data_IF_635802334215
#
_entry.id   IF_635802334215
#
_cell.length_a   1.000
_cell.length_b   1.000
_cell.length_c   1.000
_cell.angle_alpha   90.00
_cell.angle_beta   90.00
_cell.angle_gamma   90.00
#
_symmetry.space_group_name_H-M   'P 1'
#
loop_
_entity.id
_entity.type
_entity.pdbx_description
1 polymer ?
#
# COMPACT_ATOMS: atom_id res chain seq x y z
N UNK A 1 -29.65 6.30 39.42
CA UNK A 1 -28.74 6.46 39.34
C UNK A 1 -28.24 6.30 38.12
N UNK A 2 -27.78 7.33 36.95
CA UNK A 2 -27.99 6.75 35.86
C UNK A 2 -26.47 7.32 35.04
N UNK A 3 -25.38 6.02 34.83
CA UNK A 3 -24.38 5.78 34.55
C UNK A 3 -24.19 6.14 33.39
N UNK A 4 -23.91 7.24 32.54
CA UNK A 4 -23.41 7.43 31.23
C UNK A 4 -22.38 7.11 31.09
N UNK A 5 -22.10 6.26 30.56
CA UNK A 5 -20.66 5.78 29.77
C UNK A 5 -20.53 6.83 28.58
N UNK A 6 -19.45 7.41 28.46
CA UNK A 6 -19.22 8.49 27.33
C UNK A 6 -18.16 7.29 27.02
N UNK A 7 -18.78 6.99 25.83
CA UNK A 7 -17.72 6.46 24.68
C UNK A 7 -16.85 7.71 24.03
N UNK A 8 -15.73 8.24 24.73
CA UNK A 8 -14.44 9.01 23.92
C UNK A 8 -14.29 7.76 22.97
N UNK A 9 -14.48 7.94 21.46
CA UNK A 9 -13.63 6.79 21.02
C UNK A 9 -12.24 7.84 21.18
N UNK A 10 -10.99 7.67 21.38
CA UNK A 10 -10.08 7.78 21.24
C UNK A 10 -9.18 7.26 19.84
N UNK A 11 -9.93 8.01 19.20
CA UNK A 11 -8.64 8.19 17.77
C UNK A 11 -7.68 9.16 18.11
N UNK A 12 -7.14 7.79 18.53
CA UNK A 12 -5.45 7.81 18.41
C UNK A 12 -4.75 8.05 17.04
N UNK A 13 -4.51 9.17 17.18
CA UNK A 13 -4.53 9.39 15.75
C UNK A 13 -3.51 9.36 14.87
N UNK A 14 -3.00 7.80 14.43
CA UNK A 14 -1.76 7.41 13.56
C UNK A 14 -1.01 8.35 12.85
N UNK A 15 0.53 8.14 12.47
CA UNK A 15 1.22 8.63 11.72
C UNK A 15 1.08 8.32 10.15
N UNK A 16 1.51 8.65 9.24
CA UNK A 16 1.00 8.95 7.99
C UNK A 16 2.89 9.07 7.02
N UNK A 17 3.03 7.92 6.07
CA UNK A 17 4.15 8.13 5.76
C UNK A 17 3.53 7.67 3.96
N UNK A 18 4.32 9.01 3.05
CA UNK A 18 4.46 8.91 2.02
C UNK A 18 5.48 8.22 1.32
N UNK A 19 5.55 7.72 -0.04
CA UNK A 19 6.39 7.08 -0.77
C UNK A 19 6.38 7.80 -2.15
N UNK A 20 7.38 8.95 -2.66
CA UNK A 20 7.38 9.74 -3.28
C UNK A 20 8.39 9.13 -4.39
N UNK A 21 9.22 8.20 -4.25
CA UNK A 21 10.57 7.71 -4.90
C UNK A 21 10.06 6.90 -6.14
N UNK A 22 11.13 6.80 -6.82
CA UNK A 22 11.13 6.63 -8.53
C UNK A 22 9.88 5.45 -8.79
N UNK A 23 9.31 6.54 -9.85
CA UNK A 23 8.32 6.23 -10.58
C UNK A 23 7.98 4.44 -11.67
N UNK A 24 7.31 4.22 -11.60
CA UNK A 24 7.12 2.80 -12.71
C UNK A 24 6.53 3.98 -13.85
N UNK A 25 7.51 4.17 -15.10
CA UNK A 25 7.16 5.02 -15.92
C UNK A 25 5.97 3.88 -16.66
N UNK A 26 5.23 4.63 -17.34
CA UNK A 26 4.01 4.23 -18.01
C UNK A 26 2.30 4.13 -17.45
N UNK A 27 2.55 4.04 -15.71
CA UNK A 27 1.66 4.10 -15.13
C UNK A 27 1.25 5.46 -14.15
N UNK A 28 2.25 5.75 -13.60
CA UNK A 28 2.64 7.29 -13.65
C UNK A 28 3.91 8.07 -13.86
N UNK A 29 3.33 9.22 -13.94
CA UNK A 29 4.89 10.28 -14.24
C UNK A 29 5.46 10.83 -12.36
N UNK A 30 6.75 11.29 -12.47
CA UNK A 30 6.85 11.95 -11.55
C UNK A 30 6.32 13.41 -11.18
N UNK A 31 5.95 13.75 -11.87
CA UNK A 31 5.11 15.65 -12.33
C UNK A 31 3.62 14.60 -10.85
N UNK A 32 3.31 13.91 -11.58
CA UNK A 32 1.94 13.54 -10.76
C UNK A 32 1.68 12.48 -9.46
N UNK A 33 3.04 11.88 -9.68
CA UNK A 33 3.50 11.11 -8.16
C UNK A 33 2.86 12.66 -6.90
N UNK A 34 4.54 13.42 -7.47
CA UNK A 34 4.83 14.66 -6.21
C UNK A 34 2.93 15.31 -6.17
N UNK A 35 2.23 15.48 -7.36
CA UNK A 35 1.16 16.79 -7.40
C UNK A 35 -0.05 15.72 -6.42
N UNK A 36 0.10 14.23 -5.91
CA UNK A 36 -0.78 13.64 -5.66
C UNK A 36 -0.23 13.30 -4.05
N UNK A 37 1.00 13.69 -3.69
CA UNK A 37 1.19 13.43 -2.65
C UNK A 37 1.37 14.69 -1.60
N UNK A 38 1.17 15.48 -2.68
CA UNK A 38 0.75 16.84 -2.41
C UNK A 38 -0.53 17.26 -1.83
N UNK A 39 -1.73 17.27 -2.51
CA UNK A 39 -3.24 16.83 -2.49
C UNK A 39 -3.14 15.85 -1.48
N UNK A 40 -2.44 15.03 -0.54
CA UNK A 40 -2.94 13.87 0.11
C UNK A 40 -2.18 14.59 1.11
N UNK A 41 -1.47 15.23 1.61
CA UNK A 41 -0.93 15.99 2.63
C UNK A 41 -1.73 17.27 2.99
N UNK A 42 -2.45 17.36 1.97
CA UNK A 42 -3.12 19.05 2.39
C UNK A 42 -4.16 18.29 3.16
N UNK A 43 -5.06 17.53 2.23
CA UNK A 43 -6.16 16.72 2.72
C UNK A 43 -6.25 16.37 3.90
N UNK A 44 -4.99 15.71 4.43
CA UNK A 44 -5.29 14.42 5.74
C UNK A 44 -4.40 15.35 6.64
N UNK A 45 -3.49 16.65 6.59
CA UNK A 45 -2.97 17.54 7.68
C UNK A 45 -3.29 17.32 9.23
N UNK A 46 -4.72 17.14 9.60
CA UNK A 46 -5.39 17.50 10.58
C UNK A 46 -6.17 16.48 11.21
N UNK A 47 -5.99 14.53 10.66
CA UNK A 47 -6.29 13.56 10.52
C UNK A 47 -4.81 13.13 11.44
N UNK A 48 -3.92 12.91 10.82
CA UNK A 48 -2.64 12.27 11.45
C UNK A 48 -1.45 13.27 12.53
N UNK A 49 -1.23 12.23 13.81
CA UNK A 49 -0.35 13.10 14.30
C UNK A 49 1.03 13.74 13.75
N UNK A 50 1.58 12.91 12.54
CA UNK A 50 2.83 13.20 12.01
C UNK A 50 2.51 12.80 10.54
N UNK A 51 3.16 13.53 9.32
CA UNK A 51 3.04 13.41 7.90
C UNK A 51 4.46 13.15 7.46
N UNK A 52 5.12 12.28 6.98
CA UNK A 52 6.37 12.16 6.76
C UNK A 52 6.41 11.65 5.23
N UNK A 53 7.30 12.64 4.45
CA UNK A 53 7.32 12.08 3.06
C UNK A 53 9.00 11.14 2.50
N UNK A 54 9.10 9.93 2.49
CA UNK A 54 10.38 9.25 2.56
C UNK A 54 11.06 9.72 1.05
N UNK A 55 10.36 9.68 0.11
CA UNK A 55 10.95 10.51 -1.69
C UNK A 55 12.19 8.94 -2.36
N UNK A 56 12.80 9.91 -2.43
CA UNK A 56 14.23 9.05 -2.86
C UNK A 56 15.33 8.26 -2.26
N UNK A 57 15.74 7.62 -2.51
CA UNK A 57 17.03 7.19 -1.66
C UNK A 57 16.76 7.22 0.13
N UNK A 58 15.06 7.03 0.20
CA UNK A 58 15.11 7.22 1.81
C UNK A 58 14.15 5.52 2.11
N UNK A 59 14.91 4.61 1.40
CA UNK A 59 13.72 3.21 1.32
C UNK A 59 14.37 2.72 2.81
N UNK A 60 15.33 2.73 3.62
CA UNK A 60 15.76 2.15 4.35
C UNK A 60 15.15 3.29 5.45
N UNK A 61 15.17 4.58 5.36
CA UNK A 61 14.09 5.47 6.90
C UNK A 61 13.01 4.99 6.83
N UNK A 62 12.30 4.23 5.43
CA UNK A 62 10.67 4.24 5.21
C UNK A 62 10.99 2.37 6.20
N UNK A 63 11.72 1.81 5.70
CA UNK A 63 11.72 0.58 6.28
C UNK A 63 11.86 0.65 7.93
N UNK A 64 12.50 1.56 8.19
CA UNK A 64 12.10 1.44 9.70
C UNK A 64 11.29 2.22 10.26
N UNK A 65 11.01 3.33 9.38
CA UNK A 65 9.81 3.77 10.22
C UNK A 65 8.28 2.83 10.51
N UNK A 66 8.75 2.28 9.74
CA UNK A 66 7.26 1.04 9.31
C UNK A 66 7.79 -0.07 10.65
N UNK A 67 9.06 -0.43 10.61
CA UNK A 67 9.28 -1.42 11.89
C UNK A 67 8.89 -0.84 13.43
N UNK A 68 8.98 0.49 12.96
CA UNK A 68 8.58 0.70 14.53
C UNK A 68 7.43 1.29 15.50
N UNK A 69 6.61 1.63 13.82
CA UNK A 69 5.29 1.43 13.80
C UNK A 69 4.46 0.36 14.13
N UNK A 70 5.18 -0.69 13.68
CA UNK A 70 4.40 -1.90 14.44
C UNK A 70 3.99 -2.01 15.44
N UNK A 71 3.46 -2.40 16.13
CA UNK A 71 2.99 -2.83 17.21
C UNK A 71 2.85 -1.88 18.44
N UNK A 72 2.44 -0.93 18.03
CA UNK A 72 2.12 0.93 18.73
C UNK A 72 1.21 0.93 19.50
N UNK A 73 0.50 0.05 18.91
CA UNK A 73 -1.03 0.18 19.66
C UNK A 73 -1.89 1.86 18.46
N UNK A 74 -1.53 2.38 17.65
CA UNK A 74 -2.08 2.39 16.16
C UNK A 74 -2.43 2.16 15.43
N UNK A 75 -3.23 3.20 14.55
CA UNK A 75 -3.25 2.54 13.10
C UNK A 75 -2.59 3.80 12.28
N UNK A 76 -1.42 3.42 12.03
CA UNK A 76 -0.58 3.99 10.71
C UNK A 76 -0.86 3.57 9.34
N UNK A 77 -0.31 4.35 8.68
CA UNK A 77 -0.61 4.46 7.12
C UNK A 77 0.81 4.62 5.99
N UNK A 78 0.62 4.20 5.49
CA UNK A 78 1.74 3.88 4.03
C UNK A 78 0.73 4.22 2.64
N UNK A 79 1.32 5.46 2.39
CA UNK A 79 0.89 5.22 0.91
C UNK A 79 2.33 5.36 0.08
N UNK A 80 2.45 4.46 -0.90
CA UNK A 80 3.39 4.15 -1.88
C UNK A 80 2.59 5.04 -3.04
N UNK A 81 3.09 6.10 -3.03
CA UNK A 81 2.50 7.43 -3.86
C UNK A 81 3.27 6.71 -5.26
N UNK A 82 4.48 6.15 -5.48
CA UNK A 82 5.16 6.23 -6.78
C UNK A 82 4.64 4.68 -6.93
N UNK A 83 4.10 4.15 -6.59
CA UNK A 83 3.05 2.77 -7.06
C UNK A 83 4.33 1.83 -6.93
N UNK A 84 5.53 2.07 -6.63
CA UNK A 84 6.66 1.12 -6.83
C UNK A 84 6.95 0.86 -4.91
N UNK A 85 7.41 -0.70 -4.82
CA UNK A 85 7.57 -1.13 -3.88
C UNK A 85 9.35 -0.88 -2.92
N UNK A 86 9.62 -0.29 -2.13
CA UNK A 86 10.49 -0.34 -1.90
C UNK A 86 11.52 -2.05 -0.96
N UNK A 87 12.24 -2.06 -1.49
CA UNK A 87 12.92 -3.33 -0.82
C UNK A 87 13.10 -3.38 0.68
N UNK A 88 13.07 -2.37 1.21
CA UNK A 88 13.19 -1.77 2.82
C UNK A 88 11.70 -2.42 3.02
N UNK A 89 11.00 -2.48 2.41
CA UNK A 89 9.60 -2.81 2.84
C UNK A 89 9.04 -4.45 2.50
N UNK A 90 9.20 -4.53 1.27
CA UNK A 90 9.19 -6.18 0.82
C UNK A 90 10.64 -6.23 -0.37
N UNK A 91 11.96 -7.14 0.15
CA UNK A 91 12.75 -7.36 -0.54
C UNK A 91 12.32 -8.23 -1.83
N UNK A 92 13.44 -7.25 -2.92
CA UNK A 92 12.76 -7.99 -4.56
C UNK A 92 14.15 -9.14 -4.95
N UNK A 93 13.75 -10.04 -5.54
CA UNK A 93 12.53 -10.49 -6.03
C UNK A 93 12.02 -11.55 -5.20
N UNK A 94 11.01 -11.27 -4.53
CA UNK A 94 10.49 -12.21 -3.00
C UNK A 94 11.35 -12.59 -2.55
N UNK A 95 12.15 -12.05 -2.13
CA UNK A 95 13.08 -12.78 -1.13
C UNK A 95 12.51 -13.16 0.10
N UNK A 96 11.88 -12.04 0.69
CA UNK A 96 11.57 -12.48 2.18
C UNK A 96 9.76 -12.46 1.92
N UNK A 97 9.14 -14.15 1.69
CA UNK A 97 7.83 -14.19 1.17
C UNK A 97 7.00 -13.89 2.76
N UNK A 98 7.28 -14.51 3.84
CA UNK A 98 7.46 -14.39 5.09
C UNK A 98 7.51 -13.07 6.13
N UNK A 99 7.35 -12.59 6.77
CA UNK A 99 7.55 -11.80 7.79
C UNK A 99 8.39 -10.68 7.37
N UNK A 100 8.00 -9.84 6.31
CA UNK A 100 8.44 -8.81 5.71
C UNK A 100 8.10 -7.64 6.48
N UNK A 101 8.75 -6.99 6.07
CA UNK A 101 8.24 -5.44 7.15
C UNK A 101 6.86 -5.02 7.07
N UNK A 102 6.51 -4.58 5.68
CA UNK A 102 5.43 -4.24 5.59
C UNK A 102 3.99 -5.28 5.68
N UNK A 103 4.57 -6.69 5.46
CA UNK A 103 3.13 -8.10 5.66
C UNK A 103 3.16 -7.68 7.46
N UNK A 104 4.62 -7.48 8.67
CA UNK A 104 4.13 -7.60 9.86
C UNK A 104 3.44 -6.13 9.86
N UNK A 105 3.67 -5.10 9.06
CA UNK A 105 3.15 -3.40 9.34
C UNK A 105 1.63 -3.69 9.17
N UNK A 106 1.42 -4.76 7.91
CA UNK A 106 -0.31 -4.32 7.85
C UNK A 106 -1.24 -5.88 8.85
N UNK A 107 -0.51 -7.01 8.93
CA UNK A 107 -0.52 -7.90 9.89
C UNK A 107 -0.99 -7.04 11.34
N UNK A 108 -0.41 -6.28 12.16
CA UNK A 108 -0.81 -5.76 13.23
C UNK A 108 -1.71 -4.36 13.29
N UNK A 109 -2.47 -4.17 11.87
CA UNK A 109 -3.44 -3.31 12.02
C UNK A 109 -3.64 -2.23 11.14
N UNK A 110 -2.34 -2.12 10.70
CA UNK A 110 -1.88 -0.87 9.98
C UNK A 110 -1.95 -0.55 8.75
N UNK A 111 -2.39 0.47 8.00
CA UNK A 111 -2.84 -0.07 6.48
C UNK A 111 -1.49 0.33 5.15
N UNK A 112 -1.52 0.05 4.21
CA UNK A 112 -1.06 0.12 2.94
C UNK A 112 -1.96 0.40 2.15
N UNK A 113 -1.88 1.28 1.37
CA UNK A 113 -2.52 2.17 0.43
C UNK A 113 -1.23 2.59 -1.11
N UNK A 114 -1.85 1.54 -2.53
CA UNK A 114 -0.76 1.81 -3.30
C UNK A 114 -1.65 2.90 -4.21
N UNK A 115 -0.73 3.32 -5.06
CA UNK A 115 -1.30 4.01 -6.15
C UNK A 115 -0.79 3.63 -7.58
N UNK A 116 -1.51 3.82 -8.68
CA UNK A 116 -0.43 3.59 -10.03
C UNK A 116 -1.02 2.23 -10.10
N UNK A 117 0.53 1.56 -10.21
CA UNK A 117 0.84 0.12 -11.27
C UNK A 117 0.05 -1.19 -9.51
N UNK A 118 0.33 -2.30 -9.98
CA UNK A 118 -0.07 -3.14 -8.73
C UNK A 118 0.86 -3.48 -7.69
N UNK A 119 0.18 -3.05 -6.58
CA UNK A 119 0.71 -3.67 -5.58
C UNK A 119 1.75 -4.43 -5.36
N UNK A 120 2.64 -3.62 -4.86
CA UNK A 120 4.03 -4.89 -4.69
C UNK A 120 4.63 -5.67 -5.49
N UNK A 121 3.98 -5.06 -7.06
CA UNK A 121 4.49 -5.90 -8.30
C UNK A 121 6.23 -5.72 -8.38
N UNK A 122 7.03 -4.88 -8.52
CA UNK A 122 7.83 -4.45 -8.42
C UNK A 122 8.88 -3.00 -8.03
N UNK A 123 10.03 -2.96 -7.62
CA UNK A 123 10.48 -2.13 -7.45
C UNK A 123 11.09 -0.86 -8.60
N UNK A 124 11.48 0.41 -8.74
CA UNK A 124 11.95 1.37 -9.30
C UNK A 124 13.59 2.02 -8.33
N UNK A 125 13.74 1.90 -7.44
CA UNK A 125 14.46 1.97 -6.41
C UNK A 125 16.16 1.96 -7.36
N UNK A 126 16.98 3.21 -7.34
CA UNK A 126 17.74 3.86 -8.29
C UNK A 126 17.62 4.15 -9.31
N UNK A 127 16.39 4.19 -9.62
CA UNK A 127 15.95 5.03 -10.77
C UNK A 127 15.51 4.13 -12.43
N UNK A 128 15.67 3.13 -11.78
CA UNK A 128 15.45 1.42 -12.57
C UNK A 128 15.33 0.64 -12.58
N UNK A 129 14.11 -0.19 -13.21
CA UNK A 129 13.35 -1.32 -12.99
C UNK A 129 14.07 -2.86 -12.60
N UNK A 130 13.60 -2.62 -11.40
CA UNK A 130 14.84 -4.24 -10.31
C UNK A 130 13.89 -5.44 -10.64
N UNK A 131 14.31 -6.59 -10.73
CA UNK A 131 13.62 -7.68 -11.26
C UNK A 131 11.68 -7.75 -10.32
N UNK A 132 10.94 -8.53 -10.97
CA UNK A 132 9.87 -7.82 -10.70
C UNK A 132 9.62 -9.16 -9.63
N UNK A 133 8.53 -9.06 -8.45
CA UNK A 133 8.12 -9.67 -7.45
C UNK A 133 6.48 -10.43 -8.22
N UNK A 134 6.18 -9.57 -9.07
CA UNK A 134 5.24 -10.24 -10.01
C UNK A 134 3.98 -10.04 -9.20
N UNK A 135 3.05 -11.48 -9.19
CA UNK A 135 2.06 -11.49 -8.78
C UNK A 135 2.21 -12.04 -7.15
N UNK A 136 3.07 -12.41 -7.26
CA UNK A 136 3.45 -13.56 -6.01
C UNK A 136 4.05 -12.28 -4.61
N UNK A 137 4.18 -11.35 -5.25
CA UNK A 137 4.70 -9.89 -4.07
C UNK A 137 3.16 -9.70 -2.84
N UNK A 138 2.16 -9.07 -3.54
CA UNK A 138 1.01 -9.01 -3.41
C UNK A 138 0.51 -10.47 -2.15
N UNK A 139 0.51 -11.77 -3.04
CA UNK A 139 -0.26 -12.69 -2.36
C UNK A 139 0.44 -12.72 -1.05
N UNK A 140 2.21 -13.29 -1.64
CA UNK A 140 3.22 -13.33 -0.06
C UNK A 140 2.67 -12.00 1.07
N UNK A 141 2.50 -10.57 0.91
CA UNK A 141 2.65 -9.90 1.86
C UNK A 141 1.17 -9.63 2.23
N UNK A 142 0.03 -10.62 1.83
CA UNK A 142 -0.99 -10.23 2.31
C UNK A 142 -2.01 -11.54 2.83
N UNK A 143 -0.63 -12.78 2.71
CA UNK A 143 -0.91 -14.46 2.85
C UNK A 143 -2.47 -14.66 2.27
N UNK A 144 -2.33 -14.44 1.06
CA UNK A 144 -3.40 -14.78 0.26
C UNK A 144 -2.85 -15.51 -0.84
N UNK A 145 -2.54 -16.44 -0.88
CA UNK A 145 -2.41 -17.84 -1.95
C UNK A 145 -3.22 -17.34 -3.35
N UNK A 146 -2.49 -17.57 -4.43
CA UNK A 146 -3.57 -16.85 -5.64
C UNK A 146 -3.77 -15.54 -5.92
N UNK A 147 -3.63 -14.51 -5.16
CA UNK A 147 -4.10 -13.27 -4.80
C UNK A 147 -3.17 -12.83 -6.10
N UNK A 148 -4.13 -11.98 -7.64
CA UNK A 148 -3.22 -11.76 -8.58
C UNK A 148 -4.13 -10.36 -9.19
N UNK A 149 -3.44 -9.44 -9.60
CA UNK A 149 -4.18 -8.54 -10.18
C UNK A 149 -3.94 -7.88 -11.59
N UNK A 150 -3.61 -9.41 -11.98
CA UNK A 150 -3.17 -9.50 -13.43
C UNK A 150 -4.83 -10.02 -14.17
N UNK A 151 -4.76 -10.27 -15.44
CA UNK A 151 -5.93 -10.77 -15.93
C UNK A 151 -5.76 -11.98 -15.65
N UNK A 152 -7.52 -12.26 -14.67
CA UNK A 152 -7.64 -13.85 -14.39
C UNK A 152 -8.32 -14.06 -15.95
N UNK A 153 -7.63 -15.18 -16.45
CA UNK A 153 -8.19 -15.47 -17.63
C UNK A 153 -9.74 -16.01 -17.27
N UNK A 154 -10.51 -15.45 -18.74
CA UNK A 154 -12.16 -14.89 -18.49
C UNK A 154 -13.01 -16.23 -18.14
N UNK A 155 -12.52 -16.78 -17.22
CA UNK A 155 -13.59 -18.02 -16.49
C UNK A 155 -14.40 -17.46 -15.40
N UNK A 156 -14.83 -16.49 -15.71
CA UNK A 156 -15.77 -15.78 -14.60
C UNK A 156 -17.01 -16.06 -15.80
N UNK A 157 -17.59 -17.22 -14.69
CA UNK A 157 -19.08 -17.57 -15.25
C UNK A 157 -20.52 -17.06 -14.72
N UNK A 158 -20.72 -15.83 -16.34
CA UNK A 158 -22.42 -15.56 -16.29
C UNK A 158 -23.16 -16.03 -15.76
N UNK A 159 -23.54 -15.87 -14.52
CA UNK A 159 -24.78 -16.38 -13.46
C UNK A 159 -25.97 -15.67 -14.12
N UNK A 160 -27.05 -16.07 -13.62
CA UNK A 160 -28.45 -15.76 -14.18
C UNK A 160 -28.66 -14.02 -13.99
N UNK A 161 -27.91 -13.31 -13.07
CA UNK A 161 -28.22 -12.25 -12.61
C UNK A 161 -26.80 -11.36 -14.11
N UNK A 162 -26.57 -11.87 -13.35
CA UNK A 162 -25.32 -11.55 -15.14
C UNK A 162 -26.10 -11.55 -16.46
N UNK A 163 -26.58 -12.37 -16.79
CA UNK A 163 -27.16 -12.42 -18.33
C UNK A 163 -28.53 -11.37 -18.21
N UNK A 164 -28.93 -11.06 -17.11
CA UNK A 164 -30.29 -10.43 -17.11
C UNK A 164 -29.87 -8.94 -17.26
N UNK A 165 -29.08 -8.88 -16.39
CA UNK A 165 -28.38 -6.82 -16.34
C UNK A 165 -27.34 -6.84 -16.88
N UNK A 166 -26.69 -7.92 -17.40
CA UNK A 166 -25.34 -7.23 -18.55
C UNK A 166 -25.20 -8.05 -19.65
N UNK A 167 -26.43 -8.07 -20.61
CA UNK A 167 -26.38 -9.17 -21.49
C UNK A 167 -24.90 -8.62 -22.15
N UNK A 168 -24.64 -7.88 -22.69
CA UNK A 168 -23.18 -7.58 -23.52
C UNK A 168 -22.03 -8.42 -22.94
N UNK A 169 -22.17 -9.23 -21.46
CA UNK A 169 -20.98 -9.99 -20.67
C UNK A 169 -21.29 -11.46 -21.79
N UNK A 170 -20.07 -11.92 -22.24
CA UNK A 170 -20.37 -13.63 -22.79
C UNK A 170 -19.62 -14.14 -21.61
#
# INVERSE_FOLDING_TARGET
>A
MLTTICFTSLAIAGDLALYTGPTNPGWISAASCRREADDIIKGVSKTFSSIVDFGDKKEADLGEWAKKRTGDKKVDVIVLVSGTMPSSLYPFPNKQPDGSVVENFVNDGNVLINIADWIAYMSYEGGVRSPDNGAAGAANIFNIPGLSFGSRNNNMKVNANGKKYLPSLK
#
